data_IF_835990443197
#
_entry.id   IF_835990443197
#
_cell.length_a   1.000
_cell.length_b   1.000
_cell.length_c   1.000
_cell.angle_alpha   90.00
_cell.angle_beta   90.00
_cell.angle_gamma   90.00
#
_symmetry.space_group_name_H-M   'P 1'
#
loop_
_entity.id
_entity.type
_entity.pdbx_description
1 polymer ?
#
# COMPACT_ATOMS: atom_id res chain seq x y z
N UNK A 1 9.96 25.24 6.79
CA UNK A 1 9.47 24.31 6.20
C UNK A 1 7.71 24.31 6.83
N UNK A 2 7.20 24.12 5.81
CA UNK A 2 5.61 24.09 6.42
C UNK A 2 5.19 22.76 5.44
N UNK A 3 5.40 21.93 6.31
CA UNK A 3 4.17 20.63 5.99
C UNK A 3 2.95 20.72 6.30
N UNK A 4 2.64 20.58 4.66
CA UNK A 4 0.93 20.54 4.27
C UNK A 4 0.44 19.16 5.65
N UNK A 5 -0.74 19.73 5.53
CA UNK A 5 -1.33 18.66 7.01
C UNK A 5 -1.74 17.33 6.02
N UNK A 6 -1.47 15.74 6.46
CA UNK A 6 -2.06 14.55 5.33
C UNK A 6 -3.04 14.84 4.62
N UNK A 7 -4.36 15.56 5.37
CA UNK A 7 -4.71 15.10 4.63
C UNK A 7 -5.42 16.18 3.06
N UNK A 8 -4.40 17.32 3.03
CA UNK A 8 -3.96 18.03 2.22
C UNK A 8 -3.03 17.20 1.08
N UNK A 9 -2.06 16.73 1.01
CA UNK A 9 -1.15 16.12 0.29
C UNK A 9 -1.04 14.40 -0.49
N UNK A 10 -1.65 14.11 1.38
CA UNK A 10 -1.95 12.64 0.67
C UNK A 10 -2.33 12.28 -0.34
N UNK A 11 -3.98 12.97 -0.74
CA UNK A 11 -4.50 12.39 -1.70
C UNK A 11 -4.08 12.40 -2.89
N UNK A 12 -3.14 13.27 -3.40
CA UNK A 12 -2.53 13.25 -4.80
C UNK A 12 -1.31 12.34 -4.70
N UNK A 13 -0.25 12.07 -3.59
CA UNK A 13 0.49 10.82 -3.38
C UNK A 13 -0.30 9.59 -4.06
N UNK A 14 -1.39 9.25 -2.95
CA UNK A 14 -2.48 7.98 -3.60
C UNK A 14 -2.95 8.07 -4.83
N UNK A 15 -3.19 9.06 -5.57
CA UNK A 15 -3.47 8.89 -7.00
C UNK A 15 -2.02 8.82 -8.07
N UNK A 16 -1.35 9.17 -7.15
CA UNK A 16 0.25 8.86 -8.20
C UNK A 16 0.81 7.50 -7.84
N UNK A 17 0.45 6.93 -6.64
CA UNK A 17 0.80 5.51 -6.39
C UNK A 17 -0.47 4.34 -6.81
N UNK A 18 -1.34 4.70 -7.44
CA UNK A 18 -2.12 4.23 -7.91
C UNK A 18 -2.04 3.74 -9.38
N UNK A 19 -1.49 5.22 -10.00
CA UNK A 19 -1.17 5.23 -11.53
C UNK A 19 0.48 4.53 -11.61
N UNK A 20 1.17 4.09 -10.88
CA UNK A 20 2.76 3.52 -10.60
C UNK A 20 1.92 1.93 -10.19
N UNK A 21 0.86 1.20 -9.89
CA UNK A 21 0.82 0.44 -9.67
C UNK A 21 -0.17 -0.06 -11.10
N UNK A 22 -0.53 0.80 -11.21
CA UNK A 22 -1.08 0.75 -13.10
C UNK A 22 0.05 0.46 -13.90
N UNK A 23 1.21 0.70 -14.15
CA UNK A 23 1.79 1.03 -14.59
C UNK A 23 2.24 2.07 -15.63
N UNK A 24 1.02 3.17 -15.29
CA UNK A 24 1.12 4.39 -16.20
C UNK A 24 1.96 5.65 -15.63
N UNK A 25 2.76 5.74 -15.55
CA UNK A 25 4.10 6.75 -15.22
C UNK A 25 3.83 8.01 -15.75
N UNK A 26 3.89 8.22 -16.96
CA UNK A 26 3.37 9.13 -17.92
C UNK A 26 2.23 10.00 -17.29
N UNK A 27 1.40 9.82 -16.97
CA UNK A 27 -0.13 9.67 -16.47
C UNK A 27 -0.10 10.97 -14.97
N UNK A 28 0.86 10.72 -14.19
CA UNK A 28 0.38 11.25 -13.13
C UNK A 28 0.53 12.39 -12.72
N UNK A 29 0.31 13.72 -13.92
CA UNK A 29 -0.65 14.97 -13.70
C UNK A 29 -1.66 14.85 -14.06
N UNK A 30 -2.64 14.16 -14.42
CA UNK A 30 -3.94 13.62 -14.48
C UNK A 30 -4.33 13.72 -12.87
N UNK A 31 -3.76 13.57 -11.88
CA UNK A 31 -4.18 13.61 -10.73
C UNK A 31 -4.19 14.91 -9.95
N UNK A 32 -3.93 15.79 -11.07
CA UNK A 32 -4.41 17.97 -10.76
C UNK A 32 -5.70 17.09 -11.24
N UNK A 33 -5.95 16.85 -12.15
CA UNK A 33 -7.45 17.31 -12.93
C UNK A 33 -8.35 16.62 -11.51
N UNK A 34 -8.33 15.03 -11.43
CA UNK A 34 -8.64 14.32 -10.83
C UNK A 34 -8.91 15.04 -9.20
N UNK A 35 -8.54 15.37 -8.89
CA UNK A 35 -8.49 15.97 -7.47
C UNK A 35 -8.56 17.37 -7.64
N UNK A 36 -8.89 18.21 -8.52
CA UNK A 36 -9.39 19.39 -8.88
C UNK A 36 -8.27 20.36 -8.04
N UNK A 37 -7.42 20.44 -8.13
CA UNK A 37 -5.69 20.55 -7.93
C UNK A 37 -5.29 21.66 -8.85
N UNK A 38 -4.70 22.73 -8.49
CA UNK A 38 -3.91 23.63 -9.41
C UNK A 38 -2.67 22.94 -9.51
N UNK A 39 -2.40 22.85 -10.60
CA UNK A 39 -0.63 22.15 -10.81
C UNK A 39 0.11 23.01 -10.62
N UNK A 40 0.04 24.66 -10.58
CA UNK A 40 1.14 25.35 -10.49
C UNK A 40 2.28 25.70 -9.54
N UNK A 41 1.61 25.09 -8.13
CA UNK A 41 2.80 24.97 -6.99
C UNK A 41 3.78 23.80 -7.29
N UNK A 42 3.12 22.88 -7.90
CA UNK A 42 4.03 21.70 -7.87
C UNK A 42 4.99 22.17 -8.69
N UNK A 43 4.46 22.33 -10.67
CA UNK A 43 5.29 22.51 -11.52
C UNK A 43 6.27 23.52 -10.78
N UNK A 44 6.19 25.08 -10.63
CA UNK A 44 6.94 25.53 -10.01
C UNK A 44 8.19 24.82 -8.99
N UNK A 45 7.84 24.22 -8.13
CA UNK A 45 8.55 23.26 -7.66
C UNK A 45 9.25 22.58 -7.94
N UNK A 46 8.85 21.59 -8.80
CA UNK A 46 9.76 20.69 -9.71
C UNK A 46 10.49 21.40 -10.59
N UNK A 47 10.25 22.49 -11.34
CA UNK A 47 11.15 23.59 -12.46
C UNK A 47 12.59 24.32 -11.56
N UNK A 48 11.90 24.94 -10.35
CA UNK A 48 12.60 25.82 -9.61
C UNK A 48 14.05 24.97 -9.18
N UNK A 49 14.11 23.44 -8.68
CA UNK A 49 15.12 22.87 -8.19
C UNK A 49 14.72 22.54 -7.20
N UNK A 50 13.81 23.48 -6.19
CA UNK A 50 13.59 23.31 -4.81
C UNK A 50 13.09 21.72 -4.59
N UNK A 51 12.63 20.87 -5.29
CA UNK A 51 12.65 19.19 -5.49
C UNK A 51 14.20 19.05 -5.35
N UNK A 52 14.63 19.19 -5.69
CA UNK A 52 16.18 18.88 -5.42
C UNK A 52 16.77 18.41 -3.89
N UNK A 53 16.50 20.36 -3.44
CA UNK A 53 16.51 20.49 -2.05
C UNK A 53 16.06 19.67 -0.78
N UNK A 54 14.73 19.79 -1.42
CA UNK A 54 13.77 18.92 -0.54
C UNK A 54 14.14 17.14 -0.45
N UNK A 55 14.72 16.59 -1.90
CA UNK A 55 15.34 14.85 -1.63
C UNK A 55 16.34 14.80 -0.72
N UNK A 56 17.58 16.06 -0.77
CA UNK A 56 18.81 15.99 -0.14
C UNK A 56 18.11 16.22 1.64
N UNK A 57 17.10 17.00 1.69
CA UNK A 57 16.60 16.65 3.44
C UNK A 57 16.33 15.53 3.80
N UNK A 58 15.29 15.07 2.81
CA UNK A 58 14.37 13.49 3.23
C UNK A 58 16.22 12.48 3.29
N UNK A 59 16.90 12.57 2.35
CA UNK A 59 17.85 11.87 2.38
C UNK A 59 18.86 11.65 3.70
N UNK A 60 18.80 13.31 4.39
CA UNK A 60 19.45 13.12 5.56
C UNK A 60 18.63 12.54 6.79
N UNK A 61 17.28 12.96 6.68
CA UNK A 61 16.65 12.32 7.82
C UNK A 61 16.49 10.89 7.96
N UNK A 62 16.71 10.42 6.35
CA UNK A 62 16.66 8.83 5.72
C UNK A 62 17.91 8.47 6.54
N UNK A 63 18.49 8.78 6.65
CA UNK A 63 19.92 8.56 6.87
C UNK A 63 20.14 8.60 8.33
N UNK A 64 19.57 9.87 9.12
CA UNK A 64 19.54 9.59 10.40
C UNK A 64 18.69 8.93 11.60
N UNK A 65 17.96 7.82 10.57
CA UNK A 65 17.12 6.64 11.38
C UNK A 65 18.21 6.13 11.93
N UNK A 66 17.25 5.79 13.59
CA UNK A 66 18.29 5.01 14.10
C UNK A 66 17.02 3.36 15.12
N UNK A 67 17.26 2.31 14.39
CA UNK A 67 18.56 1.67 13.78
C UNK A 67 18.29 2.21 12.27
N UNK A 68 19.70 2.62 11.09
CA UNK A 68 19.45 2.75 10.16
C UNK A 68 18.90 1.81 9.37
N UNK A 69 17.92 2.22 8.77
CA UNK A 69 16.85 1.12 7.76
C UNK A 69 18.30 0.12 7.04
N UNK A 70 17.17 -1.06 6.79
CA UNK A 70 17.79 -2.35 6.01
C UNK A 70 16.87 -2.18 4.61
N UNK A 71 15.57 -2.07 4.51
CA UNK A 71 14.80 -2.15 3.32
C UNK A 71 14.04 -1.34 3.30
N UNK A 72 13.06 -1.28 2.01
CA UNK A 72 12.04 -0.27 2.22
C UNK A 72 10.78 -1.20 1.73
N UNK A 73 9.80 -1.07 2.08
CA UNK A 73 9.28 -0.03 3.19
C UNK A 73 10.00 -0.09 4.47
N UNK A 74 9.72 1.33 5.01
CA UNK A 74 10.83 0.69 6.68
C UNK A 74 9.74 2.01 7.29
N UNK A 75 8.85 1.05 8.44
CA UNK A 75 7.76 1.88 9.13
C UNK A 75 8.55 1.68 10.37
N UNK A 76 7.69 2.56 11.06
CA UNK A 76 8.34 3.09 12.52
C UNK A 76 6.65 4.08 12.81
N UNK A 77 6.79 3.14 14.29
CA UNK A 77 5.61 3.70 14.92
C UNK A 77 6.27 3.70 16.22
N UNK A 78 5.85 5.01 17.09
CA UNK A 78 6.15 5.67 18.40
C UNK A 78 7.54 5.30 18.33
N UNK A 79 8.82 5.24 17.47
CA UNK A 79 10.03 4.71 17.05
C UNK A 79 10.35 3.67 17.14
N UNK A 80 9.82 2.70 17.34
CA UNK A 80 9.45 1.20 17.15
C UNK A 80 9.58 1.06 15.70
N UNK A 81 10.67 0.39 14.80
CA UNK A 81 10.78 -0.15 13.22
C UNK A 81 10.21 -1.28 13.47
N UNK A 82 9.47 -1.62 12.51
CA UNK A 82 8.24 -2.56 12.71
C UNK A 82 8.85 -4.13 11.90
N UNK A 83 10.18 -3.66 10.92
CA UNK A 83 10.53 -4.70 10.34
C UNK A 83 9.46 -5.64 9.15
N UNK A 84 9.55 -7.21 9.64
CA UNK A 84 8.53 -7.97 8.44
C UNK A 84 7.35 -7.88 9.23
N UNK A 85 6.98 -7.20 10.28
CA UNK A 85 5.48 -6.89 10.81
C UNK A 85 4.94 -6.03 10.27
N UNK A 86 5.46 -5.22 9.51
CA UNK A 86 5.01 -3.85 8.43
C UNK A 86 4.02 -3.66 8.52
N UNK A 87 3.20 -5.13 8.23
CA UNK A 87 1.66 -5.32 7.65
C UNK A 87 0.90 -5.07 8.60
N UNK A 88 1.40 -5.44 10.01
CA UNK A 88 0.42 -5.70 11.27
C UNK A 88 0.32 -3.54 11.74
N UNK A 89 0.59 -2.82 11.57
CA UNK A 89 1.08 -1.70 12.10
C UNK A 89 -0.02 -1.06 12.51
N UNK A 90 -1.20 -1.44 12.23
CA UNK A 90 -2.31 -0.85 13.32
C UNK A 90 -2.58 -1.69 14.44
N UNK A 91 -2.26 -3.06 14.86
CA UNK A 91 -1.76 -3.60 16.09
C UNK A 91 -0.51 -2.60 17.13
N UNK A 92 -0.17 -2.20 16.06
CA UNK A 92 1.06 -1.40 17.13
C UNK A 92 0.67 0.57 17.20
N UNK A 93 0.00 0.32 16.63
CA UNK A 93 -0.14 1.92 16.56
C UNK A 93 -1.64 1.69 17.60
N UNK A 94 -2.40 1.21 17.89
CA UNK A 94 -3.44 0.63 18.82
C UNK A 94 -2.53 0.49 20.00
N UNK A 95 -1.93 -0.21 20.37
CA UNK A 95 -0.73 -0.25 21.52
C UNK A 95 0.20 0.71 21.76
N UNK A 96 0.42 1.89 20.82
CA UNK A 96 1.07 3.06 21.16
C UNK A 96 0.25 3.98 21.50
N UNK A 97 -1.25 3.83 21.44
CA UNK A 97 -2.01 5.00 21.75
C UNK A 97 -2.62 5.16 23.57
N UNK A 98 -2.29 6.84 23.69
CA UNK A 98 -2.17 6.92 25.02
C UNK A 98 -3.51 7.63 25.60
N UNK A 99 -4.34 7.99 24.43
CA UNK A 99 -5.42 8.58 24.47
C UNK A 99 -6.39 7.69 25.61
N UNK A 100 -7.32 8.27 25.89
CA UNK A 100 -8.51 8.23 26.73
C UNK A 100 -9.92 7.59 25.46
N UNK A 101 -9.98 7.78 24.74
CA UNK A 101 -11.10 7.34 24.02
C UNK A 101 -10.76 6.04 23.57
N UNK A 102 -11.60 5.25 23.72
CA UNK A 102 -11.00 3.32 22.88
C UNK A 102 -11.40 3.63 21.62
N UNK A 103 -10.51 3.51 20.34
CA UNK A 103 -10.83 3.70 19.29
C UNK A 103 -11.79 2.06 18.56
N UNK A 104 -12.90 1.72 18.43
CA UNK A 104 -13.36 0.44 17.50
C UNK A 104 -12.46 -0.12 17.13
N UNK A 105 -11.63 1.22 15.89
CA UNK A 105 -10.80 -0.21 15.04
C UNK A 105 -10.24 -1.30 16.06
N UNK A 106 -9.35 -0.42 17.47
CA UNK A 106 -8.21 -0.85 18.09
C UNK A 106 -8.48 -2.48 18.74
N UNK A 107 -10.45 -2.25 18.82
CA UNK A 107 -11.16 -3.45 19.73
C UNK A 107 -11.08 -4.24 18.68
N UNK A 108 -11.36 -4.11 17.15
CA UNK A 108 -11.41 -5.07 15.80
C UNK A 108 -10.14 -5.86 15.86
N UNK A 109 -8.95 -4.82 15.90
CA UNK A 109 -7.72 -5.84 15.43
C UNK A 109 -7.62 -6.50 16.60
N UNK A 110 -7.83 -6.34 18.47
CA UNK A 110 -7.36 -7.16 19.47
C UNK A 110 -8.34 -8.43 19.11
N UNK A 111 -9.42 -8.33 18.68
CA UNK A 111 -10.69 -9.43 18.77
C UNK A 111 -9.89 -10.65 17.15
N UNK A 112 -9.41 -9.90 16.12
CA UNK A 112 -9.05 -10.71 15.28
C UNK A 112 -7.38 -11.24 15.32
N UNK A 113 -6.79 -10.77 15.74
CA UNK A 113 -5.30 -11.61 16.63
C UNK A 113 -5.90 -12.76 17.27
N UNK A 114 -6.79 -12.49 17.92
CA UNK A 114 -6.98 -13.75 19.65
C UNK A 114 -7.70 -15.18 18.12
N UNK A 115 -8.18 -14.67 17.20
CA UNK A 115 -8.51 -15.58 16.28
C UNK A 115 -7.88 -16.08 15.29
N UNK A 116 -6.07 -15.24 15.17
CA UNK A 116 -5.20 -15.81 14.29
C UNK A 116 -4.59 -17.17 15.53
N UNK A 117 -4.96 -16.96 16.29
CA UNK A 117 -3.65 -18.32 17.54
C UNK A 117 -3.55 -19.93 16.74
N UNK A 118 -3.84 -19.63 15.33
CA UNK A 118 -3.78 -21.02 14.48
C UNK A 118 -4.47 -21.27 13.43
N UNK A 119 -4.13 -19.86 12.53
CA UNK A 119 -3.42 -20.46 11.12
C UNK A 119 -3.13 -19.28 10.44
N UNK A 120 -2.31 -18.82 9.33
CA UNK A 120 -1.49 -18.18 8.31
C UNK A 120 -1.60 -16.53 8.52
N UNK A 121 -0.75 -16.32 8.77
CA UNK A 121 -1.22 -14.62 9.03
C UNK A 121 -1.68 -14.00 7.74
N UNK A 122 -2.83 -13.11 7.79
CA UNK A 122 -3.28 -12.46 6.83
C UNK A 122 -2.45 -11.66 6.21
N UNK A 123 -2.46 -11.97 4.64
CA UNK A 123 -1.65 -11.00 3.78
C UNK A 123 -2.55 -9.32 3.68
N UNK A 124 -2.39 -8.50 4.45
CA UNK A 124 -3.06 -7.56 4.00
C UNK A 124 -1.70 -6.83 2.93
N UNK A 125 -2.16 -7.09 1.73
CA UNK A 125 -1.69 -6.90 0.45
C UNK A 125 -1.34 -5.56 0.32
N UNK A 126 -0.58 -4.69 1.05
CA UNK A 126 -0.37 -2.85 1.11
C UNK A 126 0.38 -2.75 -0.53
N UNK A 127 0.75 -3.64 -1.25
CA UNK A 127 1.40 -2.95 -2.39
C UNK A 127 0.62 -3.73 -3.79
N UNK A 128 0.13 -5.05 -3.29
CA UNK A 128 -0.60 -5.84 -4.66
C UNK A 128 -2.04 -5.66 -4.99
N UNK A 129 -2.38 -4.51 -5.62
CA UNK A 129 -3.61 -4.11 -6.30
C UNK A 129 -4.36 -5.73 -6.14
N UNK A 130 -5.26 -5.46 -5.35
CA UNK A 130 -6.11 -6.95 -5.26
C UNK A 130 -6.67 -7.57 -6.90
N UNK A 131 -5.80 -8.82 -7.16
CA UNK A 131 -5.87 -9.46 -8.83
C UNK A 131 -6.70 -10.03 -8.39
N UNK A 132 -8.26 -9.83 -8.02
CA UNK A 132 -9.55 -10.70 -8.54
C UNK A 132 -8.90 -11.51 -9.49
N UNK A 133 -8.26 -12.72 -9.47
CA UNK A 133 -7.69 -13.22 -11.07
C UNK A 133 -9.21 -13.16 -11.98
N UNK A 134 -8.59 -12.49 -13.40
CA UNK A 134 -9.65 -12.29 -14.10
C UNK A 134 -10.92 -13.47 -14.35
N UNK A 135 -12.15 -13.52 -14.65
CA UNK A 135 -12.67 -14.61 -14.67
C UNK A 135 -12.34 -15.64 -15.83
N UNK A 136 -11.28 -14.99 -16.83
CA UNK A 136 -10.59 -15.80 -17.17
C UNK A 136 -9.86 -17.31 -17.25
N UNK A 137 -9.51 -17.43 -16.07
CA UNK A 137 -8.71 -17.95 -15.20
C UNK A 137 -9.70 -19.42 -14.94
N UNK A 138 -10.61 -19.17 -14.52
CA UNK A 138 -11.72 -19.88 -14.05
C UNK A 138 -12.60 -20.64 -15.55
N UNK A 139 -12.67 -19.84 -16.47
CA UNK A 139 -13.14 -20.02 -18.31
C UNK A 139 -11.75 -21.40 -18.61
N UNK A 140 -11.05 -20.70 -18.24
CA UNK A 140 -9.86 -22.00 -18.75
C UNK A 140 -9.56 -23.20 -18.22
N UNK A 141 -9.79 -22.90 -17.28
CA UNK A 141 -10.03 -24.41 -16.14
C UNK A 141 -11.33 -25.21 -16.63
N UNK A 142 -12.55 -24.32 -16.93
CA UNK A 142 -13.75 -25.37 -17.17
C UNK A 142 -13.50 -26.11 -18.34
N UNK A 143 -12.68 -24.87 -19.30
CA UNK A 143 -12.52 -25.85 -20.99
C UNK A 143 -11.65 -26.72 -20.43
N UNK A 144 -10.73 -26.79 -20.34
CA UNK A 144 -9.55 -27.68 -19.88
C UNK A 144 -10.35 -29.38 -19.74
N UNK A 145 -10.99 -28.95 -18.03
CA UNK A 145 -11.83 -30.07 -17.17
C UNK A 145 -12.85 -30.86 -18.35
N UNK A 146 -13.72 -29.65 -19.09
CA UNK A 146 -14.56 -30.10 -20.33
C UNK A 146 -13.87 -30.95 -21.20
N UNK A 147 -12.77 -30.60 -21.47
CA UNK A 147 -12.08 -31.23 -22.79
C UNK A 147 -11.51 -32.70 -22.25
N UNK A 148 -10.99 -33.30 -21.05
CA UNK A 148 -10.48 -34.04 -20.27
C UNK A 148 -11.85 -34.94 -20.12
N UNK A 149 -12.63 -34.58 -19.71
CA UNK A 149 -13.38 -35.56 -19.16
C UNK A 149 -14.42 -35.74 -20.57
N UNK A 150 -14.45 -35.14 -21.88
CA UNK A 150 -14.92 -35.77 -23.36
C UNK A 150 -13.91 -36.84 -24.00
N UNK A 151 -12.60 -36.60 -23.63
CA UNK A 151 -11.50 -37.70 -23.58
C UNK A 151 -11.71 -39.05 -23.31
N UNK A 152 -11.70 -38.65 -21.59
CA UNK A 152 -12.14 -39.86 -20.49
C UNK A 152 -13.71 -40.47 -21.14
N UNK A 153 -14.58 -40.04 -22.14
CA UNK A 153 -16.10 -40.42 -22.49
C UNK A 153 -16.05 -40.96 -23.66
N UNK A 154 -14.67 -40.99 -24.72
CA UNK A 154 -14.14 -41.62 -25.96
C UNK A 154 -13.08 -42.53 -25.96
N UNK A 155 -12.62 -42.48 -24.44
CA UNK A 155 -11.59 -43.64 -24.28
C UNK A 155 -12.28 -45.21 -23.56
N UNK A 156 -13.65 -45.18 -23.57
CA UNK A 156 -14.39 -46.17 -23.19
C UNK A 156 -15.68 -47.27 -23.83
N UNK A 157 -14.82 -47.03 -25.27
CA UNK A 157 -15.61 -48.13 -26.44
C UNK A 157 -14.30 -48.65 -26.38
#
# INVERSE_FOLDING_TARGET
MKILKVSEHFPFIDCVETLVNEHKYPEWESCFETLGLDPKPIADCYSSGYGEELELQYAAETNALQPPHQYVPWVVVDGEPLYEDYENFLSYICKAYKGTTVLEICSEVESSSIMQRGREKPIISVCYGQTRMPAFAERVRSAITSWIRRINMLGSL
#
